data_IF_873678978303
#
_entry.id   IF_873678978303
#
_cell.length_a   1.000
_cell.length_b   1.000
_cell.length_c   1.000
_cell.angle_alpha   90.00
_cell.angle_beta   90.00
_cell.angle_gamma   90.00
#
_symmetry.space_group_name_H-M   'P 1'
#
loop_
_entity.id
_entity.type
_entity.pdbx_description
1 polymer ?
#
# COMPACT_ATOMS: atom_id res chain seq x y z
N UNK A 1 36.75 -42.25 -50.68
CA UNK A 1 35.60 -42.63 -49.44
C UNK A 1 35.92 -40.75 -48.44
N UNK A 2 35.27 -40.25 -48.63
CA UNK A 2 35.21 -39.00 -47.84
C UNK A 2 34.44 -38.00 -48.21
N UNK A 3 33.59 -37.47 -49.37
CA UNK A 3 32.99 -36.33 -49.33
C UNK A 3 31.39 -36.31 -49.32
N UNK A 4 30.55 -37.58 -49.05
CA UNK A 4 29.85 -37.21 -48.64
C UNK A 4 28.97 -37.53 -47.55
N UNK A 5 29.73 -37.21 -46.40
CA UNK A 5 29.74 -36.96 -45.03
C UNK A 5 29.90 -35.33 -44.63
N UNK A 6 30.22 -34.80 -45.71
CA UNK A 6 30.59 -33.25 -44.87
C UNK A 6 29.41 -32.54 -45.60
N UNK A 7 28.25 -33.11 -46.29
CA UNK A 7 27.18 -32.05 -46.98
C UNK A 7 25.58 -33.16 -46.02
N UNK A 8 26.40 -33.96 -45.31
CA UNK A 8 24.88 -34.35 -44.86
C UNK A 8 25.29 -34.70 -43.17
N UNK A 9 26.22 -34.23 -42.52
CA UNK A 9 26.28 -34.54 -40.91
C UNK A 9 25.22 -33.06 -40.19
N UNK A 10 23.90 -34.11 -40.31
CA UNK A 10 22.89 -33.64 -39.58
C UNK A 10 23.68 -34.18 -37.83
N UNK A 11 23.34 -33.37 -36.86
CA UNK A 11 23.64 -33.50 -35.66
C UNK A 11 22.97 -34.88 -35.31
N UNK A 12 23.49 -35.88 -35.39
CA UNK A 12 23.27 -37.15 -34.26
C UNK A 12 23.64 -36.70 -33.28
N UNK A 13 22.19 -35.81 -32.64
CA UNK A 13 21.96 -36.22 -30.85
C UNK A 13 21.92 -37.52 -30.59
N UNK A 14 22.27 -37.98 -29.74
CA UNK A 14 22.21 -38.61 -28.94
C UNK A 14 21.08 -38.86 -28.17
N UNK A 15 20.11 -39.98 -28.25
CA UNK A 15 18.64 -40.30 -27.55
C UNK A 15 18.92 -39.55 -25.81
N UNK A 16 19.40 -39.18 -25.09
CA UNK A 16 19.68 -38.23 -24.37
C UNK A 16 19.58 -36.68 -24.51
N UNK A 17 20.13 -36.38 -25.43
CA UNK A 17 20.07 -35.10 -25.82
C UNK A 17 18.98 -34.47 -26.44
N UNK A 18 18.32 -35.26 -26.99
CA UNK A 18 17.17 -35.36 -27.76
C UNK A 18 15.76 -34.76 -26.66
N UNK A 19 15.93 -36.28 -25.72
CA UNK A 19 15.13 -36.00 -24.18
C UNK A 19 15.24 -34.82 -23.65
N UNK A 20 16.88 -34.43 -23.04
CA UNK A 20 17.36 -33.39 -22.44
C UNK A 20 16.42 -31.84 -22.90
N UNK A 21 16.51 -31.72 -24.66
CA UNK A 21 16.29 -30.96 -25.66
C UNK A 21 14.32 -30.55 -25.39
N UNK A 22 13.67 -32.22 -25.28
CA UNK A 22 12.07 -32.37 -25.51
C UNK A 22 11.91 -31.49 -24.13
N UNK A 23 12.41 -32.05 -22.77
CA UNK A 23 12.36 -31.50 -21.34
C UNK A 23 11.96 -30.06 -21.08
N UNK A 24 13.21 -29.44 -22.09
CA UNK A 24 13.98 -28.02 -22.01
C UNK A 24 12.63 -27.56 -22.79
N UNK A 25 12.66 -27.35 -23.85
CA UNK A 25 11.41 -26.94 -24.99
C UNK A 25 9.76 -27.07 -23.52
N UNK A 26 9.39 -28.38 -23.31
CA UNK A 26 8.14 -28.12 -22.48
C UNK A 26 8.27 -27.63 -21.61
N UNK A 27 9.25 -27.06 -20.77
CA UNK A 27 9.63 -25.87 -20.02
C UNK A 27 9.00 -24.78 -20.04
N UNK A 28 9.71 -24.45 -21.08
CA UNK A 28 9.94 -23.23 -22.49
C UNK A 28 7.93 -22.66 -22.56
N UNK A 29 8.10 -23.84 -22.60
CA UNK A 29 6.50 -23.62 -23.42
C UNK A 29 5.24 -23.30 -22.08
N UNK A 30 5.52 -24.06 -20.86
CA UNK A 30 4.73 -23.99 -20.05
C UNK A 30 4.74 -22.97 -19.26
N UNK A 31 6.02 -22.37 -19.08
CA UNK A 31 6.26 -20.88 -18.54
C UNK A 31 5.59 -19.56 -19.38
N UNK A 32 6.05 -19.92 -20.78
CA UNK A 32 5.55 -19.13 -21.87
C UNK A 32 3.98 -18.83 -21.39
N UNK A 33 2.88 -19.64 -21.86
CA UNK A 33 1.60 -20.14 -21.53
C UNK A 33 1.67 -19.50 -20.13
N UNK A 34 2.44 -19.81 -18.97
CA UNK A 34 1.70 -19.07 -17.56
C UNK A 34 2.05 -17.57 -17.58
N UNK A 35 2.98 -16.86 -18.00
CA UNK A 35 3.38 -15.68 -17.95
C UNK A 35 2.25 -14.48 -18.91
N UNK A 36 2.09 -15.52 -20.16
CA UNK A 36 0.94 -14.71 -21.10
C UNK A 36 -0.29 -14.99 -20.12
N UNK A 37 -0.58 -15.83 -19.71
CA UNK A 37 -2.11 -15.83 -18.92
C UNK A 37 -1.75 -15.32 -17.79
N UNK A 38 -0.97 -14.99 -17.11
CA UNK A 38 -1.03 -14.21 -16.17
C UNK A 38 -0.86 -12.48 -16.63
N UNK A 39 -0.61 -12.47 -17.31
CA UNK A 39 -0.85 -10.72 -18.23
C UNK A 39 -2.26 -10.62 -18.75
N UNK A 40 -3.18 -12.01 -19.21
CA UNK A 40 -4.22 -12.18 -19.59
C UNK A 40 -5.51 -11.57 -18.24
N UNK A 41 -5.30 -11.75 -17.14
CA UNK A 41 -5.82 -11.72 -16.09
C UNK A 41 -6.26 -13.39 -16.11
N UNK A 42 -5.97 -14.39 -16.55
CA UNK A 42 -6.30 -15.91 -16.54
C UNK A 42 -5.40 -16.93 -15.46
N UNK A 43 -5.79 -16.40 -14.33
CA UNK A 43 -4.82 -16.53 -12.74
C UNK A 43 -4.77 -18.12 -12.57
N UNK A 44 -5.89 -18.74 -12.75
CA UNK A 44 -6.03 -20.10 -12.26
C UNK A 44 -5.20 -20.76 -13.22
N UNK A 45 -5.51 -20.38 -14.80
CA UNK A 45 -4.55 -21.08 -16.10
C UNK A 45 -3.05 -20.84 -15.87
N UNK A 46 -2.46 -19.64 -15.42
CA UNK A 46 -1.10 -19.24 -14.90
C UNK A 46 -0.54 -20.46 -14.05
N UNK A 47 -1.34 -20.14 -12.77
CA UNK A 47 -0.56 -21.19 -11.38
C UNK A 47 -0.16 -22.34 -12.52
N UNK A 48 -1.68 -23.23 -12.82
CA UNK A 48 -1.61 -24.58 -13.73
C UNK A 48 0.15 -24.27 -14.53
N UNK A 49 0.18 -23.65 -15.25
CA UNK A 49 1.35 -23.70 -16.08
C UNK A 49 2.38 -23.43 -15.56
N UNK A 50 2.65 -22.05 -14.77
CA UNK A 50 3.77 -22.21 -14.05
C UNK A 50 4.20 -23.13 -12.95
N UNK A 51 3.27 -23.65 -12.27
CA UNK A 51 3.53 -24.76 -11.62
C UNK A 51 4.11 -26.08 -12.50
N UNK A 52 3.21 -26.35 -13.80
CA UNK A 52 4.16 -27.47 -14.43
C UNK A 52 5.21 -27.23 -14.57
N UNK A 53 5.80 -25.97 -14.94
CA UNK A 53 6.66 -25.49 -15.48
C UNK A 53 8.40 -25.52 -14.31
N UNK A 54 7.47 -25.15 -13.19
CA UNK A 54 8.44 -25.69 -11.92
C UNK A 54 8.56 -27.30 -11.18
N UNK A 55 7.77 -28.10 -11.55
CA UNK A 55 7.51 -29.61 -11.68
C UNK A 55 8.87 -30.43 -13.01
N UNK A 56 8.70 -29.01 -13.71
CA UNK A 56 10.01 -29.85 -14.62
C UNK A 56 11.59 -29.50 -14.39
N UNK A 57 11.31 -27.98 -13.91
CA UNK A 57 12.89 -27.33 -13.52
C UNK A 57 12.63 -25.84 -12.64
N UNK A 58 13.52 -26.08 -11.44
CA UNK A 58 13.09 -24.70 -10.38
C UNK A 58 14.22 -23.86 -11.05
N UNK A 59 13.11 -22.82 -11.08
CA UNK A 59 13.87 -21.37 -12.13
C UNK A 59 12.91 -20.49 -11.23
N UNK A 60 14.22 -19.07 -10.66
CA UNK A 60 13.88 -18.26 -10.16
C UNK A 60 12.80 -17.22 -11.07
N UNK A 61 12.63 -17.18 -12.25
CA UNK A 61 12.00 -16.17 -12.67
C UNK A 61 10.27 -16.87 -12.68
N UNK A 62 10.14 -17.93 -13.03
CA UNK A 62 9.16 -18.90 -12.76
C UNK A 62 8.38 -18.78 -11.14
N UNK A 63 9.36 -18.83 -10.01
CA UNK A 63 9.33 -18.47 -8.57
C UNK A 63 8.50 -17.63 -8.60
N UNK A 64 9.08 -16.74 -9.17
CA UNK A 64 8.88 -14.63 -9.10
C UNK A 64 7.35 -14.70 -9.86
N UNK A 65 7.02 -14.70 -11.30
CA UNK A 65 5.68 -15.06 -11.96
C UNK A 65 4.71 -15.95 -10.74
N UNK A 66 4.69 -16.99 -10.62
CA UNK A 66 4.01 -17.94 -9.54
C UNK A 66 3.41 -17.19 -8.30
N UNK A 67 4.65 -16.36 -7.66
CA UNK A 67 4.37 -15.43 -6.85
C UNK A 67 3.24 -14.32 -6.81
N UNK A 68 3.75 -13.61 -8.26
CA UNK A 68 2.80 -12.39 -8.62
C UNK A 68 1.65 -13.23 -8.43
N UNK A 69 1.19 -14.21 -9.59
CA UNK A 69 -0.24 -14.68 -9.79
C UNK A 69 -0.71 -15.16 -8.59
N UNK A 70 -0.40 -15.75 -7.66
CA UNK A 70 -1.01 -16.08 -6.44
C UNK A 70 -1.45 -14.47 -5.82
N UNK A 71 -0.38 -14.07 -5.70
CA UNK A 71 -0.93 -11.87 -4.99
C UNK A 71 -1.95 -11.61 -5.59
N UNK A 72 -2.50 -11.87 -7.00
CA UNK A 72 -3.20 -11.35 -7.74
C UNK A 72 -4.77 -11.80 -7.35
N UNK A 73 -4.35 -13.11 -7.01
CA UNK A 73 -4.97 -14.17 -6.64
C UNK A 73 -6.17 -13.91 -5.22
N UNK A 74 -5.01 -12.43 -4.46
CA UNK A 74 -5.33 -12.64 -2.76
C UNK A 74 -4.56 -13.80 -2.00
N UNK A 75 -3.90 -15.00 -2.49
CA UNK A 75 -3.79 -16.02 -1.69
C UNK A 75 -2.04 -15.65 -1.28
N UNK A 76 -2.43 -14.99 -0.53
CA UNK A 76 -0.84 -14.31 0.00
C UNK A 76 0.03 -15.10 0.71
N UNK A 77 -0.27 -16.19 1.31
CA UNK A 77 0.76 -17.04 2.26
C UNK A 77 1.05 -18.09 1.35
N UNK A 78 0.63 -18.38 -0.24
CA UNK A 78 1.17 -19.15 -1.21
C UNK A 78 1.86 -18.37 -1.94
N UNK A 79 1.52 -16.92 -2.38
CA UNK A 79 3.19 -16.37 -2.27
C UNK A 79 3.98 -16.04 -1.72
N UNK A 80 3.87 -15.73 -0.66
CA UNK A 80 5.21 -15.60 0.20
C UNK A 80 5.77 -17.41 0.15
N UNK A 81 5.29 -18.63 0.24
CA UNK A 81 5.96 -19.71 -0.15
C UNK A 81 6.77 -19.62 -1.32
N UNK A 82 6.43 -19.12 -2.45
CA UNK A 82 7.00 -19.01 -4.09
C UNK A 82 8.17 -17.86 -3.23
N UNK A 83 8.01 -16.70 -2.91
CA UNK A 83 8.87 -15.92 -2.66
C UNK A 83 9.93 -16.50 -1.37
N UNK A 84 9.91 -17.19 -0.39
CA UNK A 84 10.70 -18.08 0.09
C UNK A 84 11.64 -18.92 -0.47
N UNK A 85 10.98 -20.11 -1.71
CA UNK A 85 12.12 -20.55 -2.32
C UNK A 85 12.85 -19.84 -3.32
N UNK A 86 12.35 -18.43 -3.87
CA UNK A 86 12.93 -17.79 -4.80
C UNK A 86 13.77 -17.00 -3.60
N UNK A 87 13.95 -16.87 -2.39
CA UNK A 87 14.98 -15.92 -1.50
C UNK A 87 16.18 -17.17 -1.16
N UNK A 88 16.13 -18.49 -1.73
CA UNK A 88 16.91 -19.75 -1.28
C UNK A 88 17.58 -19.31 -2.31
N UNK A 89 17.41 -19.14 -3.58
CA UNK A 89 18.08 -19.18 -4.99
C UNK A 89 18.51 -17.87 -4.67
N UNK A 90 18.19 -16.54 -4.45
CA UNK A 90 18.64 -15.28 -4.95
C UNK A 90 18.55 -14.75 -3.80
N UNK A 91 19.22 -15.20 -2.44
CA UNK A 91 19.31 -14.04 -1.27
C UNK A 91 19.60 -12.62 -1.06
N UNK A 92 20.32 -12.22 -2.09
CA UNK A 92 20.40 -10.96 -2.05
C UNK A 92 19.98 -9.85 -3.14
N UNK A 93 18.67 -10.20 -3.57
CA UNK A 93 17.54 -9.99 -4.37
C UNK A 93 17.03 -9.25 -3.39
N UNK A 94 17.36 -7.35 -3.56
CA UNK A 94 16.44 -6.92 -2.87
C UNK A 94 14.94 -6.68 -3.08
N UNK A 95 14.59 -6.57 -4.21
CA UNK A 95 13.15 -6.44 -5.14
C UNK A 95 12.35 -7.75 -4.07
N UNK A 96 12.46 -8.92 -4.18
CA UNK A 96 11.89 -10.22 -3.56
C UNK A 96 11.74 -10.38 -2.15
N UNK A 97 12.93 -9.42 -1.48
CA UNK A 97 12.31 -9.02 0.29
C UNK A 97 11.76 -8.07 0.62
N UNK A 98 11.58 -7.00 -0.52
CA UNK A 98 10.66 -5.93 -0.32
C UNK A 98 9.43 -6.16 -0.63
N UNK A 99 9.49 -7.58 -1.48
CA UNK A 99 7.36 -7.64 -1.85
C UNK A 99 6.90 -8.61 -0.91
N UNK A 100 8.17 -9.77 -0.35
CA UNK A 100 7.78 -10.31 1.47
C UNK A 100 7.18 -9.50 1.99
N UNK A 101 7.96 -7.80 2.24
CA UNK A 101 7.66 -6.73 3.21
C UNK A 101 5.85 -6.63 2.91
N UNK A 102 6.11 -6.37 1.68
CA UNK A 102 4.20 -5.68 1.58
C UNK A 102 3.25 -7.07 1.77
N UNK A 103 3.72 -8.04 1.31
CA UNK A 103 2.59 -8.97 1.37
C UNK A 103 2.78 -9.36 3.39
N UNK A 104 3.91 -8.92 4.02
CA UNK A 104 3.52 -8.87 5.36
C UNK A 104 2.80 -7.96 5.88
N UNK A 105 2.88 -6.73 5.37
CA UNK A 105 2.33 -6.04 5.31
C UNK A 105 0.42 -5.79 5.46
N UNK A 106 0.19 -6.23 4.24
CA UNK A 106 -0.93 -7.29 3.88
C UNK A 106 -1.95 -8.20 4.73
N UNK A 107 -1.19 -8.54 5.46
CA UNK A 107 -1.79 -10.00 6.17
C UNK A 107 -1.28 -9.36 8.26
N UNK A 108 -0.86 -8.17 7.81
CA UNK A 108 -0.88 -7.02 9.01
C UNK A 108 0.40 -7.64 9.83
N UNK A 109 1.45 -8.88 9.45
CA UNK A 109 2.43 -9.38 10.11
C UNK A 109 3.16 -8.15 10.04
N UNK A 110 3.28 -7.27 11.48
CA UNK A 110 4.48 -5.92 11.22
C UNK A 110 5.58 -6.85 11.99
N UNK A 111 5.48 -7.66 13.05
CA UNK A 111 6.77 -8.19 13.45
C UNK A 111 7.85 -8.98 11.86
N UNK A 112 7.20 -9.47 10.92
CA UNK A 112 7.78 -10.21 10.17
C UNK A 112 8.04 -9.03 8.90
N UNK A 113 7.32 -7.85 8.62
CA UNK A 113 7.17 -7.35 7.85
C UNK A 113 8.91 -6.02 8.61
N UNK A 114 8.90 -5.71 9.82
CA UNK A 114 10.38 -5.07 10.25
C UNK A 114 11.44 -6.50 9.99
N UNK A 115 11.13 -7.34 10.09
CA UNK A 115 12.12 -8.60 9.69
C UNK A 115 12.87 -8.11 8.22
N UNK A 116 11.69 -8.48 7.24
CA UNK A 116 11.79 -8.70 6.37
C UNK A 116 12.59 -6.82 5.49
N UNK A 117 12.25 -6.24 5.84
CA UNK A 117 13.16 -4.56 5.58
C UNK A 117 14.39 -4.76 6.68
N UNK A 118 14.35 -5.14 7.67
CA UNK A 118 15.76 -5.12 7.76
C UNK A 118 16.73 -5.89 7.22
N UNK A 119 16.32 -7.26 6.41
CA UNK A 119 17.36 -7.86 5.42
C UNK A 119 17.11 -7.06 3.87
N UNK A 120 16.49 -6.22 3.85
CA UNK A 120 16.90 -5.03 2.56
C UNK A 120 17.82 -4.23 2.81
N UNK A 121 18.09 -3.60 4.57
CA UNK A 121 18.97 -2.86 4.51
C UNK A 121 20.19 -3.09 4.97
N UNK A 122 20.45 -4.86 5.32
CA UNK A 122 21.58 -5.38 5.66
C UNK A 122 22.31 -5.32 4.21
N UNK A 123 21.41 -5.50 2.86
CA UNK A 123 21.89 -5.96 1.80
C UNK A 123 22.05 -4.35 0.66
N UNK A 124 20.89 -3.45 1.27
CA UNK A 124 21.36 -2.17 0.64
C UNK A 124 20.91 -0.90 1.67
N UNK A 125 21.92 -0.26 2.56
CA UNK A 125 21.76 0.43 3.63
C UNK A 125 20.72 1.55 3.10
N UNK A 126 21.37 2.26 1.66
CA UNK A 126 20.68 3.13 1.18
C UNK A 126 19.05 2.87 0.94
N UNK A 127 18.26 2.01 1.11
CA UNK A 127 17.31 2.08 0.24
C UNK A 127 16.01 2.47 1.32
N UNK A 128 15.93 3.71 0.99
CA UNK A 128 14.61 4.85 1.46
C UNK A 128 13.03 4.06 1.78
N UNK A 129 13.29 3.13 0.55
CA UNK A 129 11.13 2.53 0.33
C UNK A 129 11.70 1.27 1.85
N UNK A 130 12.80 1.03 1.98
CA UNK A 130 12.85 -0.48 2.95
C UNK A 130 13.06 0.24 4.37
N UNK A 131 13.65 1.38 4.28
CA UNK A 131 13.37 2.40 5.47
C UNK A 131 11.67 3.19 5.91
N UNK A 132 11.02 3.35 5.13
CA UNK A 132 9.67 3.86 5.09
C UNK A 132 9.06 3.07 5.56
N UNK A 133 9.14 1.50 5.08
CA UNK A 133 8.35 0.04 5.55
C UNK A 133 8.53 -0.23 6.68
N UNK A 134 10.04 0.19 7.17
CA UNK A 134 10.21 -0.23 8.37
C UNK A 134 9.36 0.54 9.43
N UNK A 135 9.08 1.63 8.92
CA UNK A 135 8.95 2.56 9.85
C UNK A 135 7.20 2.67 10.08
N UNK A 136 6.22 1.84 8.73
CA UNK A 136 5.17 1.29 8.87
C UNK A 136 5.21 0.24 9.74
N UNK A 137 5.93 -0.36 9.84
CA UNK A 137 5.66 -1.44 10.79
C UNK A 137 6.24 -1.05 12.14
N UNK A 138 6.90 0.03 12.50
CA UNK A 138 7.52 0.18 13.89
C UNK A 138 6.11 1.10 14.34
N UNK A 139 5.74 2.00 13.83
CA UNK A 139 4.18 2.69 13.45
C UNK A 139 3.05 1.93 14.18
N UNK A 140 2.96 0.76 13.36
CA UNK A 140 1.74 -0.30 13.44
C UNK A 140 2.19 -0.77 15.05
N UNK A 141 3.09 -1.27 15.44
CA UNK A 141 3.44 -2.12 16.36
C UNK A 141 3.18 -1.07 17.81
N UNK A 142 3.35 0.49 17.67
CA UNK A 142 2.69 1.50 18.26
C UNK A 142 4.16 2.02 18.71
N UNK A 143 5.43 2.30 18.52
CA UNK A 143 6.57 2.66 18.29
C UNK A 143 6.62 3.95 17.32
N UNK A 144 5.70 4.85 17.77
CA UNK A 144 6.20 6.15 17.61
C UNK A 144 7.18 7.03 16.68
N UNK A 145 7.94 6.79 18.02
CA UNK A 145 9.05 7.49 18.38
C UNK A 145 10.20 6.84 16.76
N UNK A 146 10.41 5.56 16.73
CA UNK A 146 11.34 4.73 16.25
C UNK A 146 10.51 5.11 14.55
N UNK A 147 9.04 4.86 14.50
CA UNK A 147 8.66 5.12 13.11
C UNK A 147 9.39 6.43 12.41
N UNK A 148 8.59 7.78 13.31
CA UNK A 148 9.44 9.00 12.78
C UNK A 148 10.67 8.62 12.59
N UNK A 149 11.77 8.06 13.48
CA UNK A 149 13.31 8.03 13.04
C UNK A 149 13.73 7.58 11.41
N UNK A 150 12.48 6.57 11.47
CA UNK A 150 12.82 5.79 9.90
C UNK A 150 12.47 6.39 8.90
N UNK A 151 11.15 7.50 9.05
CA UNK A 151 10.81 8.06 7.99
C UNK A 151 11.91 9.12 8.02
N UNK A 152 12.16 9.88 8.87
CA UNK A 152 13.30 11.15 9.04
C UNK A 152 14.48 10.18 8.05
N UNK A 153 14.73 8.98 8.42
CA UNK A 153 15.90 8.31 7.47
C UNK A 153 15.98 8.21 6.04
N UNK A 154 14.75 7.70 5.77
CA UNK A 154 14.24 7.34 4.39
C UNK A 154 14.06 8.66 3.28
N UNK A 155 13.93 10.13 4.28
CA UNK A 155 13.41 11.02 3.92
C UNK A 155 14.73 11.65 3.11
N UNK A 156 15.80 11.73 4.17
CA UNK A 156 16.87 12.48 4.20
C UNK A 156 17.94 11.27 2.71
N UNK A 157 17.66 9.89 2.66
CA UNK A 157 18.16 9.38 1.25
C UNK A 157 17.32 9.41 0.17
N UNK A 158 15.84 9.64 0.18
CA UNK A 158 15.24 10.43 -1.07
C UNK A 158 14.45 11.19 -0.33
N UNK A 159 14.37 12.79 -1.11
CA UNK A 159 14.05 13.99 -0.83
C UNK A 159 13.04 13.48 -1.53
N UNK A 160 12.61 12.68 -2.69
CA UNK A 160 11.47 12.58 -3.47
C UNK A 160 10.59 11.73 -2.88
N UNK A 161 10.90 11.23 -1.80
CA UNK A 161 9.55 10.35 -1.46
C UNK A 161 8.71 10.62 -0.72
N UNK A 162 7.96 10.92 -1.43
CA UNK A 162 6.95 12.22 -0.84
C UNK A 162 5.48 11.28 0.19
N UNK A 163 5.88 9.69 0.00
CA UNK A 163 4.76 8.92 1.08
C UNK A 163 5.36 9.31 2.35
N UNK A 164 6.85 9.45 2.40
CA UNK A 164 7.27 9.28 3.69
C UNK A 164 6.90 10.66 4.45
N UNK A 165 7.46 11.33 3.88
CA UNK A 165 6.53 12.92 4.29
C UNK A 165 5.15 12.86 5.01
N UNK A 166 4.06 12.02 3.91
CA UNK A 166 3.26 11.74 4.82
C UNK A 166 2.77 11.38 5.92
N UNK A 167 3.40 9.68 5.73
CA UNK A 167 3.47 9.12 7.12
C UNK A 167 3.85 9.67 7.98
N UNK A 168 4.97 10.66 8.50
CA UNK A 168 5.93 11.33 9.14
C UNK A 168 5.22 12.19 9.78
N UNK A 169 4.47 13.66 8.43
CA UNK A 169 3.24 14.24 9.07
C UNK A 169 2.15 13.92 10.11
N UNK A 170 1.60 13.10 9.53
CA UNK A 170 0.22 12.23 10.22
C UNK A 170 0.96 11.91 11.52
N UNK A 171 1.75 11.42 11.79
CA UNK A 171 2.20 10.68 13.00
C UNK A 171 2.60 11.80 14.01
N UNK A 172 3.56 12.59 13.58
CA UNK A 172 3.88 13.96 14.07
C UNK A 172 2.48 14.58 14.32
N UNK A 173 1.60 14.63 13.88
CA UNK A 173 0.26 15.47 13.87
C UNK A 173 -0.20 14.72 15.34
N UNK A 174 -0.51 13.30 14.94
CA UNK A 174 -0.94 12.77 16.62
C UNK A 174 -0.22 12.58 17.81
N UNK A 175 1.08 13.20 17.33
CA UNK A 175 1.99 13.06 18.53
C UNK A 175 1.88 14.60 19.19
N UNK A 176 0.76 15.75 18.40
CA UNK A 176 0.92 16.83 18.78
C UNK A 176 2.05 18.37 18.11
N UNK A 177 3.00 17.45 17.27
CA UNK A 177 3.88 18.34 16.87
C UNK A 177 3.39 19.16 15.69
N UNK A 178 2.52 19.91 15.98
CA UNK A 178 1.96 20.71 14.72
C UNK A 178 2.93 21.02 13.75
N UNK A 179 3.81 21.63 14.42
CA UNK A 179 5.16 22.52 13.59
C UNK A 179 5.63 21.69 12.76
N UNK A 180 6.22 20.53 12.96
CA UNK A 180 7.13 19.50 12.20
C UNK A 180 6.43 19.09 11.22
N UNK A 181 4.75 18.44 11.60
CA UNK A 181 3.59 17.77 10.59
C UNK A 181 3.78 19.28 9.72
N UNK A 182 3.20 20.43 9.65
CA UNK A 182 2.83 21.39 9.07
C UNK A 182 3.94 21.64 7.82
N UNK A 183 5.68 22.02 8.61
CA UNK A 183 6.50 21.61 6.94
C UNK A 183 6.66 20.56 6.63
N UNK A 184 6.36 19.23 6.81
CA UNK A 184 6.27 18.07 5.88
C UNK A 184 5.10 18.47 5.14
N UNK A 185 3.85 18.84 5.20
CA UNK A 185 3.12 19.42 4.33
C UNK A 185 3.33 20.33 3.43
N UNK A 186 3.50 21.54 3.94
CA UNK A 186 3.67 22.03 3.34
C UNK A 186 4.99 22.00 1.30
N UNK A 187 5.68 21.19 2.06
CA UNK A 187 6.44 20.43 0.72
C UNK A 187 5.98 19.33 0.13
N UNK A 188 5.20 18.83 0.58
CA UNK A 188 4.09 18.21 -0.44
C UNK A 188 3.33 18.99 -1.11
N UNK A 189 2.37 19.95 -0.62
CA UNK A 189 1.91 20.66 -1.40
C UNK A 189 2.58 21.65 -2.04
N UNK A 190 4.01 21.84 -2.23
CA UNK A 190 4.42 22.83 -2.93
C UNK A 190 4.98 21.66 -4.48
N UNK A 191 5.18 20.41 -4.10
CA UNK A 191 5.17 18.93 -5.17
C UNK A 191 4.04 18.49 -5.80
N UNK A 192 2.79 18.71 -5.09
CA UNK A 192 2.01 17.81 -5.51
C UNK A 192 0.69 18.40 -4.93
N UNK A 193 0.20 19.80 -5.26
CA UNK A 193 -0.72 21.02 -4.55
C UNK A 193 -2.45 20.31 -4.47
N UNK A 194 -2.70 19.40 -5.47
CA UNK A 194 -4.11 18.91 -5.50
C UNK A 194 -4.10 17.13 -5.38
N UNK A 195 -3.26 16.81 -4.22
CA UNK A 195 -2.98 15.83 -3.87
C UNK A 195 -4.36 15.61 -2.89
N UNK A 196 -4.94 15.12 -2.71
CA UNK A 196 -6.18 14.58 -2.10
C UNK A 196 -5.70 14.90 -0.32
N UNK A 197 -5.05 13.74 0.39
CA UNK A 197 -4.09 13.38 1.02
C UNK A 197 -3.64 14.15 2.09
N UNK A 198 -2.97 14.90 1.25
CA UNK A 198 -2.59 16.15 1.51
C UNK A 198 -3.01 17.23 2.14
N UNK A 199 -3.91 17.30 1.08
CA UNK A 199 -5.26 18.49 1.84
C UNK A 199 -5.53 18.16 3.22
N UNK A 200 -6.26 17.01 2.73
CA UNK A 200 -6.77 16.28 3.63
C UNK A 200 -6.16 16.68 5.40
N UNK A 201 -4.90 16.35 5.33
CA UNK A 201 -3.98 16.55 6.44
C UNK A 201 -3.36 18.00 6.87
N UNK A 202 -3.42 18.83 5.68
CA UNK A 202 -3.44 20.36 5.65
C UNK A 202 -4.60 20.64 6.51
N UNK A 203 -5.79 20.48 6.35
CA UNK A 203 -6.96 21.16 6.80
C UNK A 203 -6.83 20.47 8.21
N UNK A 204 -6.97 18.78 8.55
CA UNK A 204 -6.15 18.53 10.11
C UNK A 204 -5.37 19.57 10.85
N UNK A 205 -4.12 20.04 10.74
CA UNK A 205 -2.87 21.02 10.72
C UNK A 205 -3.38 21.84 10.94
N UNK A 206 -4.45 22.93 10.24
CA UNK A 206 -4.75 23.98 10.09
C UNK A 206 -5.80 23.97 11.48
N UNK A 207 -6.70 23.18 11.33
CA UNK A 207 -7.58 22.81 12.89
C UNK A 207 -6.60 23.09 13.59
N UNK A 208 -6.05 22.19 13.78
CA UNK A 208 -4.97 21.73 15.04
C UNK A 208 -4.33 23.13 15.75
N UNK A 209 -4.19 23.56 14.51
CA UNK A 209 -3.72 25.54 15.33
C UNK A 209 -4.99 26.60 15.37
N UNK A 210 -5.72 26.04 15.29
CA UNK A 210 -7.15 27.05 15.72
C UNK A 210 -7.67 27.85 14.32
N UNK A 211 -7.17 27.50 13.40
CA UNK A 211 -7.58 28.12 11.86
C UNK A 211 -8.92 27.60 11.46
N UNK A 212 -9.75 27.47 12.13
CA UNK A 212 -11.20 26.58 12.21
C UNK A 212 -11.85 27.27 10.59
N UNK A 213 -11.75 28.50 9.68
CA UNK A 213 -12.23 28.78 9.11
C UNK A 213 -11.34 28.24 7.59
N UNK A 214 -9.72 28.37 7.93
CA UNK A 214 -9.24 27.92 6.70
C UNK A 214 -9.48 25.83 6.72
N UNK A 215 -9.21 25.56 7.69
CA UNK A 215 -9.72 24.20 7.60
C UNK A 215 -10.93 23.86 7.06
N UNK A 216 -11.89 24.60 7.00
CA UNK A 216 -13.39 24.46 6.02
C UNK A 216 -13.00 24.89 4.95
N UNK A 217 -12.28 25.70 4.34
CA UNK A 217 -11.67 26.09 3.10
C UNK A 217 -11.59 25.01 2.23
N UNK A 218 -10.30 24.72 3.17
CA UNK A 218 -9.39 23.57 2.65
C UNK A 218 -9.99 22.30 2.33
N UNK A 219 -10.95 21.74 3.63
CA UNK A 219 -12.02 20.54 3.26
C UNK A 219 -12.89 20.94 2.05
N UNK A 220 -12.71 22.04 1.58
CA UNK A 220 -14.58 22.12 0.57
C UNK A 220 -13.27 22.31 -0.41
N UNK A 221 -11.86 22.60 -0.72
CA UNK A 221 -11.41 22.25 -1.90
C UNK A 221 -11.34 20.71 -1.81
N UNK A 222 -10.94 19.97 -1.33
CA UNK A 222 -11.10 18.16 -1.44
C UNK A 222 -12.67 18.10 -1.89
N UNK A 223 -13.68 18.80 -1.12
CA UNK A 223 -15.00 18.33 -2.00
C UNK A 223 -15.23 18.57 -3.49
N UNK A 224 -14.46 20.13 -3.85
CA UNK A 224 -14.37 20.31 -5.08
C UNK A 224 -13.87 19.53 -6.24
N UNK A 225 -12.43 18.75 -5.81
CA UNK A 225 -11.42 18.14 -6.28
C UNK A 225 -12.24 16.68 -6.54
N UNK A 226 -13.12 16.20 -5.54
CA UNK A 226 -13.49 14.88 -5.31
C UNK A 226 -14.96 14.96 -4.30
N UNK A 227 -16.07 15.14 -5.14
CA UNK A 227 -17.30 15.18 -4.39
C UNK A 227 -17.97 13.65 -3.54
N UNK A 228 -16.93 12.96 -4.40
CA UNK A 228 -17.25 11.50 -3.35
C UNK A 228 -16.11 10.99 -1.98
N UNK A 229 -15.26 12.54 -1.22
CA UNK A 229 -14.45 11.76 0.05
C UNK A 229 -15.46 12.27 1.06
N UNK A 230 -16.36 11.18 1.37
CA UNK A 230 -17.29 10.96 2.21
C UNK A 230 -16.21 11.36 4.02
N UNK A 231 -14.81 11.52 3.92
CA UNK A 231 -14.16 12.16 4.79
C UNK A 231 -13.92 13.66 4.86
N UNK A 232 -13.89 13.92 3.78
CA UNK A 232 -13.96 15.84 4.09
C UNK A 232 -15.02 15.86 4.10
N UNK A 233 -16.64 15.62 3.79
CA UNK A 233 -17.93 16.21 4.27
C UNK A 233 -17.93 16.05 6.06
N UNK A 234 -17.36 14.79 6.45
CA UNK A 234 -17.23 14.47 8.05
C UNK A 234 -16.37 15.43 8.98
N UNK A 235 -15.46 15.75 8.53
CA UNK A 235 -14.19 16.59 9.21
C UNK A 235 -14.99 17.87 9.02
N UNK A 236 -15.39 18.57 7.96
CA UNK A 236 -15.89 19.84 7.28
C UNK A 236 -17.21 19.93 8.47
N UNK A 237 -18.29 18.80 8.37
CA UNK A 237 -19.42 18.62 9.10
C UNK A 237 -18.81 19.10 10.54
N UNK A 238 -18.14 18.60 11.17
CA UNK A 238 -17.63 18.73 12.35
C UNK A 238 -17.17 20.25 12.82
N UNK A 239 -16.26 20.62 11.86
CA UNK A 239 -15.73 22.63 12.23
C UNK A 239 -16.56 23.00 12.23
N UNK A 240 -17.60 23.16 11.07
CA UNK A 240 -19.10 23.57 11.00
C UNK A 240 -19.71 24.00 12.41
N UNK A 241 -20.34 22.20 12.47
CA UNK A 241 -20.76 22.51 14.04
C UNK A 241 -20.13 22.96 15.06
N UNK A 242 -18.78 22.69 15.55
CA UNK A 242 -18.14 23.21 16.87
C UNK A 242 -18.21 25.10 16.50
N UNK A 243 -18.33 25.80 15.86
CA UNK A 243 -18.14 26.85 15.29
C UNK A 243 -19.43 27.46 15.18
N UNK A 244 -20.82 26.83 15.70
CA UNK A 244 -22.26 27.04 15.84
C UNK A 244 -22.64 26.91 14.27
N UNK A 245 -22.12 26.76 12.90
CA UNK A 245 -22.81 26.51 11.77
C UNK A 245 -23.38 25.14 11.55
N UNK A 246 -24.96 25.30 12.42
CA UNK A 246 -25.74 23.87 12.43
C UNK A 246 -26.18 23.91 11.55
N UNK A 247 -26.34 24.41 10.55
CA UNK A 247 -27.31 24.10 9.41
C UNK A 247 -25.87 23.36 8.37
N UNK A 248 -24.69 24.45 8.24
CA UNK A 248 -24.14 23.73 7.09
C UNK A 248 -23.12 22.39 7.66
N UNK A 249 -23.49 21.55 9.13
CA UNK A 249 -22.88 20.96 9.31
C UNK A 249 -23.90 19.87 8.76
N UNK A 250 -25.58 20.22 9.30
CA UNK A 250 -26.65 19.39 8.52
C UNK A 250 -26.36 18.93 7.37
N UNK A 251 -25.96 19.87 6.49
CA UNK A 251 -25.79 19.75 5.06
C UNK A 251 -24.66 18.76 4.65
N UNK A 252 -23.73 18.78 5.43
CA UNK A 252 -22.03 17.66 5.31
C UNK A 252 -22.62 16.64 5.98
N UNK A 253 -23.64 15.90 6.75
CA UNK A 253 -24.09 15.10 7.36
C UNK A 253 -24.81 14.05 6.27
N UNK A 254 -25.61 15.15 5.79
CA UNK A 254 -26.85 14.43 4.76
C UNK A 254 -25.67 13.73 3.56
N UNK A 255 -24.90 14.84 3.09
CA UNK A 255 -24.02 14.01 1.85
C UNK A 255 -23.31 13.30 2.24
N UNK A 256 -22.76 13.00 3.85
CA UNK A 256 -22.09 11.71 4.07
C UNK A 256 -22.62 10.86 4.44
N UNK A 257 -24.07 10.77 4.65
CA UNK A 257 -25.07 9.50 4.43
C UNK A 257 -25.74 8.99 3.34
N UNK A 258 -25.73 9.98 2.24
CA UNK A 258 -25.73 9.85 0.96
C UNK A 258 -24.70 8.89 0.06
N UNK A 259 -23.33 9.24 0.58
CA UNK A 259 -22.04 8.14 0.11
C UNK A 259 -21.83 7.05 1.48
N UNK A 260 -22.09 7.39 2.31
CA UNK A 260 -22.03 5.69 3.28
C UNK A 260 -23.46 5.68 4.03
N UNK A 261 -24.42 5.37 3.51
CA UNK A 261 -25.20 4.51 4.30
C UNK A 261 -25.60 3.83 4.96
N UNK A 262 -24.42 2.70 5.34
CA UNK A 262 -24.37 1.89 6.03
C UNK A 262 -23.74 2.52 7.61
N UNK A 263 -23.06 3.55 7.45
CA UNK A 263 -22.97 4.46 8.66
C UNK A 263 -24.01 4.50 9.33
N UNK A 264 -25.46 4.56 9.08
CA UNK A 264 -26.70 4.88 10.10
C UNK A 264 -27.07 3.40 10.30
N UNK A 265 -26.45 2.25 10.19
CA UNK A 265 -27.04 0.61 10.34
C UNK A 265 -26.47 0.77 12.44
N UNK A 266 -25.51 1.38 12.96
CA UNK A 266 -25.43 1.08 14.17
C UNK A 266 -25.90 2.56 15.15
N UNK A 267 -26.78 3.15 14.54
CA UNK A 267 -27.43 4.11 14.76
C UNK A 267 -29.23 3.73 15.05
N UNK A 268 -29.28 3.01 15.87
CA UNK A 268 -30.54 3.08 16.37
C UNK A 268 -31.35 4.43 17.06
N UNK A 269 -32.41 5.06 16.40
CA UNK A 269 -33.37 5.54 17.23
C UNK A 269 -33.90 6.82 16.81
N UNK A 270 -33.88 7.60 17.32
CA UNK A 270 -34.57 8.56 16.88
C UNK A 270 -34.06 9.80 15.48
N UNK A 271 -35.11 9.59 14.73
CA UNK A 271 -35.02 10.90 13.28
C UNK A 271 -35.09 12.14 13.41
N UNK A 272 -35.64 12.51 14.55
CA UNK A 272 -35.86 14.11 14.79
C UNK A 272 -35.08 14.97 14.66
N UNK A 273 -35.06 16.53 14.54
CA UNK A 273 -34.09 17.33 14.40
C UNK A 273 -33.33 17.40 15.83
N UNK A 274 -33.62 16.71 17.01
CA UNK A 274 -33.01 17.39 17.93
C UNK A 274 -32.31 15.37 17.95
N UNK A 275 -32.78 14.63 17.81
CA UNK A 275 -32.01 13.16 17.74
C UNK A 275 -31.17 13.16 16.80
N UNK A 276 -31.23 14.02 15.55
CA UNK A 276 -30.21 13.67 14.69
C UNK A 276 -28.87 14.59 15.23
N UNK A 277 -29.23 15.89 15.97
CA UNK A 277 -28.39 16.77 16.62
C UNK A 277 -27.46 15.86 17.57
N UNK A 278 -27.96 14.86 18.08
CA UNK A 278 -27.53 14.05 19.67
C UNK A 278 -26.70 13.25 18.56
N UNK A 279 -26.90 12.78 17.93
CA UNK A 279 -26.18 11.43 16.79
C UNK A 279 -24.88 11.96 16.43
N UNK A 280 -25.04 13.31 15.51
CA UNK A 280 -24.17 14.20 15.52
C UNK A 280 -23.14 14.61 16.61
N UNK A 281 -23.45 14.75 17.63
CA UNK A 281 -22.73 15.33 18.81
C UNK A 281 -21.76 13.68 19.16
N UNK A 282 -22.39 12.69 19.28
CA UNK A 282 -22.23 11.32 19.33
C UNK A 282 -21.00 10.46 18.93
N UNK A 283 -21.45 10.48 17.22
CA UNK A 283 -20.51 10.01 16.19
C UNK A 283 -19.18 11.34 16.46
N UNK A 284 -19.20 12.58 16.60
CA UNK A 284 -17.92 13.19 16.91
C UNK A 284 -16.87 13.22 17.96
N UNK A 285 -17.66 13.12 18.89
CA UNK A 285 -17.53 12.53 20.26
C UNK A 285 -16.67 10.78 20.19
N UNK A 286 -17.65 10.07 19.51
CA UNK A 286 -17.15 8.64 19.54
C UNK A 286 -15.56 8.94 18.43
N UNK A 287 -15.05 9.48 17.81
CA UNK A 287 -14.13 9.42 16.39
C UNK A 287 -13.23 10.52 16.89
N UNK A 288 -12.42 10.33 17.89
CA UNK A 288 -11.26 10.94 17.56
C UNK A 288 -10.20 10.26 17.60
N UNK A 289 -9.86 9.42 16.14
CA UNK A 289 -8.67 9.10 15.76
C UNK A 289 -7.36 9.11 16.20
N UNK A 290 -7.15 10.40 16.47
CA UNK A 290 -5.90 10.66 16.68
C UNK A 290 -5.59 11.12 18.36
N UNK A 291 -6.83 11.11 19.31
CA UNK A 291 -6.61 10.94 20.54
C UNK A 291 -6.25 13.02 21.04
N UNK A 292 -6.26 13.59 20.13
CA UNK A 292 -6.21 15.15 20.08
C UNK A 292 -7.62 16.00 20.59
N UNK A 293 -8.44 15.23 21.20
CA UNK A 293 -9.65 15.63 21.57
C UNK A 293 -9.56 15.43 23.15
N UNK A 294 -9.47 16.23 24.02
CA UNK A 294 -9.73 15.98 25.56
C UNK A 294 -11.46 16.53 25.34
#
# INVERSE_FOLDING_TARGET
>A
MGFWNLLFGGDNKTSEQQQAEEISKKFDLFKYDGVKALKMGQLDYAVKCLTEALNIKEDAETLDYLAQTYLHQGLLEESLAQLDKLTAIVPGNVGVWLQKARIAYMLEDYETMSIYCSKVIEIDAGNAVALMMQGQAKQAMGDSISAIVMYTKAITLDEQLGEAYLLRSRLLLAMGDVVSADKDVSYLQDVIPDNEDVLMLKAHIEYAKGNKNEAINIYSNVIELNPFNADAYKERGRVKFEMGDTNGAKSDVEKLLELMPDTLSDINGDYSAEGIEHKVKQAYSMMNPYGIWK
#
